data_IF_207064067021
#
_entry.id   IF_207064067021
#
_cell.length_a   1.000
_cell.length_b   1.000
_cell.length_c   1.000
_cell.angle_alpha   90.00
_cell.angle_beta   90.00
_cell.angle_gamma   90.00
#
_symmetry.space_group_name_H-M   'P 1'
#
loop_
_entity.id
_entity.type
_entity.pdbx_description
1 polymer ?
#
# COMPACT_ATOMS: atom_id res chain seq x y z
N UNK A 1 7.06 -7.42 16.53
CA UNK A 1 6.31 -7.34 15.07
C UNK A 1 6.49 -6.12 14.20
N UNK A 2 6.82 -6.55 13.00
CA UNK A 2 7.02 -5.22 11.99
C UNK A 2 5.30 -5.56 11.10
N UNK A 3 5.59 -4.68 10.53
CA UNK A 3 3.96 -4.00 9.89
C UNK A 3 4.81 -3.30 8.23
N UNK A 4 3.42 -4.10 7.32
CA UNK A 4 3.92 -3.58 5.97
C UNK A 4 2.46 -2.30 5.97
N UNK A 5 3.10 -1.14 5.21
CA UNK A 5 1.86 -0.20 4.76
C UNK A 5 1.59 -0.70 3.14
N UNK A 6 0.07 -0.82 2.69
CA UNK A 6 -0.29 -0.49 1.28
C UNK A 6 -1.29 0.57 1.21
N UNK A 7 -1.35 0.69 -0.08
CA UNK A 7 -2.00 1.86 -0.14
C UNK A 7 -2.84 1.67 -1.40
N UNK A 8 -4.30 1.51 -1.37
CA UNK A 8 -5.13 0.55 -2.37
C UNK A 8 -6.02 1.75 -2.98
N UNK A 9 -5.77 3.23 -3.04
CA UNK A 9 -6.44 4.10 -3.55
C UNK A 9 -5.98 5.36 -3.14
N UNK A 10 -6.85 6.47 -3.49
CA UNK A 10 -7.07 7.72 -3.31
C UNK A 10 -7.83 8.50 -3.93
N UNK A 11 -8.74 9.49 -2.60
CA UNK A 11 -9.53 10.19 -2.82
C UNK A 11 -9.93 11.66 -2.76
N UNK A 12 -8.05 12.20 -2.81
CA UNK A 12 -8.27 13.47 -1.47
C UNK A 12 -8.51 14.82 -3.09
N UNK A 13 -8.34 16.26 -2.57
CA UNK A 13 -8.34 17.31 -3.14
C UNK A 13 -7.48 16.99 -4.00
N UNK A 14 -5.81 17.08 -3.54
CA UNK A 14 -4.47 17.75 -3.90
C UNK A 14 -3.75 16.74 -4.55
N UNK A 15 -3.35 16.46 -5.38
CA UNK A 15 -2.60 15.49 -5.52
C UNK A 15 -1.24 15.42 -5.34
N UNK A 16 -0.76 16.70 -5.36
CA UNK A 16 0.73 17.76 -5.76
C UNK A 16 1.40 17.19 -4.06
N UNK A 17 -0.06 17.66 -3.07
CA UNK A 17 0.47 18.16 -1.71
C UNK A 17 0.41 16.29 -1.58
N UNK A 18 -0.23 15.76 -1.86
CA UNK A 18 -0.58 13.80 -1.33
C UNK A 18 0.76 13.36 -1.80
N UNK A 19 1.44 13.66 -3.00
CA UNK A 19 2.79 13.37 -3.64
C UNK A 19 3.97 13.79 -2.82
N UNK A 20 3.99 15.37 -2.43
CA UNK A 20 4.83 15.58 -1.37
C UNK A 20 5.15 14.94 -0.21
N UNK A 21 3.79 14.51 0.81
CA UNK A 21 3.63 13.94 1.86
C UNK A 21 4.62 12.22 1.80
N UNK A 22 3.72 12.11 0.98
CA UNK A 22 4.30 10.18 0.59
C UNK A 22 6.01 10.46 0.36
N UNK A 23 6.38 11.11 -0.49
CA UNK A 23 7.69 11.18 -1.06
C UNK A 23 8.43 11.66 0.63
N UNK A 24 8.15 12.40 1.35
CA UNK A 24 8.80 12.62 3.36
C UNK A 24 8.16 11.12 3.62
N UNK A 25 7.38 10.85 3.92
CA UNK A 25 6.97 10.01 4.71
C UNK A 25 7.78 8.88 4.50
N UNK A 26 7.76 8.32 3.51
CA UNK A 26 8.60 6.89 2.53
C UNK A 26 9.75 7.09 2.05
N UNK A 27 10.60 8.51 2.32
CA UNK A 27 11.69 8.93 1.45
C UNK A 27 11.53 8.69 -0.01
N UNK A 28 10.75 8.72 -0.71
CA UNK A 28 11.09 8.76 -2.18
C UNK A 28 11.23 9.64 -2.89
N UNK A 29 11.19 9.39 -4.04
CA UNK A 29 11.77 10.90 -4.84
C UNK A 29 10.40 11.59 -5.10
N UNK A 30 10.60 13.15 -5.60
CA UNK A 30 8.84 13.75 -5.86
C UNK A 30 8.46 13.05 -7.38
N UNK A 31 9.28 12.51 -8.08
CA UNK A 31 8.38 12.03 -9.42
C UNK A 31 7.88 11.18 -9.44
N UNK A 32 8.63 9.66 -8.32
CA UNK A 32 8.14 8.63 -7.84
C UNK A 32 6.99 8.89 -7.01
N UNK A 33 7.01 9.43 -6.02
CA UNK A 33 5.86 10.04 -5.08
C UNK A 33 4.52 10.26 -6.13
N UNK A 34 4.65 11.06 -6.87
CA UNK A 34 3.57 11.16 -7.83
C UNK A 34 3.22 10.21 -8.62
N UNK A 35 4.32 9.48 -9.13
CA UNK A 35 3.51 8.37 -10.23
C UNK A 35 2.77 7.49 -9.45
N UNK A 36 3.64 7.13 -7.81
CA UNK A 36 2.55 6.91 -6.82
C UNK A 36 0.99 7.09 -6.88
N UNK A 37 1.42 8.40 -6.24
CA UNK A 37 -0.77 8.87 -6.39
C UNK A 37 -1.09 8.98 -7.86
N UNK A 38 -0.80 8.74 -8.67
CA UNK A 38 -1.07 8.66 -10.22
C UNK A 38 -1.95 7.32 -10.03
N UNK A 39 -1.15 6.67 -10.04
CA UNK A 39 -1.50 4.77 -9.99
C UNK A 39 -2.51 5.11 -8.73
N UNK A 40 -2.94 5.39 -7.88
CA UNK A 40 -3.51 5.20 -6.33
C UNK A 40 -4.93 5.74 -7.15
N UNK A 41 -4.90 6.72 -7.81
CA UNK A 41 -6.33 7.41 -8.95
C UNK A 41 -7.05 6.69 -9.75
N UNK A 42 -5.63 5.64 -10.64
CA UNK A 42 -6.12 4.88 -11.60
C UNK A 42 -6.76 3.59 -11.30
N UNK A 43 -6.79 3.73 -9.85
CA UNK A 43 -7.06 2.23 -8.83
C UNK A 43 -5.86 1.21 -8.61
N UNK A 44 -4.79 1.63 -9.03
CA UNK A 44 -3.79 0.30 -8.70
C UNK A 44 -2.49 0.42 -7.30
N UNK A 45 -3.14 -0.06 -7.11
CA UNK A 45 -2.65 0.39 -5.50
C UNK A 45 -0.77 -0.23 -5.44
N UNK A 46 -0.41 0.12 -4.14
CA UNK A 46 1.18 0.86 -4.00
C UNK A 46 1.39 0.44 -2.59
N UNK A 47 2.56 -0.73 -2.47
CA UNK A 47 2.86 -1.13 -0.80
C UNK A 47 4.41 -0.74 -0.82
N UNK A 48 4.58 -0.33 0.41
CA UNK A 48 6.07 0.26 1.23
C UNK A 48 6.98 -1.36 1.01
N UNK A 49 7.74 -1.29 0.33
CA UNK A 49 8.57 -2.71 0.34
C UNK A 49 9.61 -2.64 1.72
N UNK A 50 9.59 -1.79 3.01
CA UNK A 50 10.05 -1.82 4.09
C UNK A 50 8.89 -2.14 5.22
N UNK A 51 9.39 -3.33 6.01
CA UNK A 51 8.72 -3.50 7.45
C UNK A 51 9.02 -2.51 8.48
N UNK A 52 8.18 -1.81 9.13
CA UNK A 52 8.44 -0.22 9.84
C UNK A 52 7.39 -1.00 11.50
N UNK A 53 7.83 -0.40 12.17
CA UNK A 53 7.37 -1.09 13.97
C UNK A 53 5.91 -0.76 14.02
N UNK A 54 5.08 -1.04 14.74
CA UNK A 54 3.54 -0.90 15.08
C UNK A 54 3.17 0.88 15.32
N UNK A 55 4.04 1.26 15.59
CA UNK A 55 4.05 2.76 15.77
C UNK A 55 4.00 3.61 15.03
N UNK A 56 4.96 3.08 14.06
CA UNK A 56 5.42 3.75 13.06
C UNK A 56 4.53 3.80 12.27
N UNK A 57 3.84 2.16 11.58
CA UNK A 57 2.32 2.05 11.12
C UNK A 57 1.24 2.64 11.45
N UNK A 58 1.20 2.84 12.63
CA UNK A 58 -0.17 3.53 13.32
C UNK A 58 -0.14 5.03 13.02
N UNK A 59 1.23 5.79 13.10
CA UNK A 59 0.84 7.15 12.84
C UNK A 59 1.19 7.45 11.21
N UNK A 60 1.50 6.51 10.26
CA UNK A 60 1.46 6.46 8.91
C UNK A 60 -0.09 6.35 8.51
N UNK A 61 -0.79 5.43 8.69
CA UNK A 61 -2.24 5.06 8.77
C UNK A 61 -2.83 6.13 8.81
N UNK A 62 -2.77 6.35 10.52
CA UNK A 62 -3.94 7.91 10.27
C UNK A 62 -3.95 9.32 9.89
N UNK A 63 -1.77 9.41 9.60
CA UNK A 63 -1.80 10.61 8.88
C UNK A 63 -2.10 10.64 7.02
N UNK A 64 -1.99 9.20 6.83
CA UNK A 64 -2.57 9.26 5.17
C UNK A 64 -4.00 9.00 4.97
N UNK A 65 -4.74 8.53 6.07
CA UNK A 65 -6.03 8.20 5.54
C UNK A 65 -6.61 9.63 6.02
N UNK A 66 -6.04 10.36 6.67
CA UNK A 66 -6.43 11.95 7.02
C UNK A 66 -6.51 12.79 5.63
N UNK A 67 -5.17 12.24 4.30
CA UNK A 67 -5.08 13.00 3.50
C UNK A 67 -5.83 12.03 2.41
N UNK A 68 -6.86 11.63 2.68
CA UNK A 68 -7.54 10.70 1.59
C UNK A 68 -7.04 9.25 1.12
N UNK A 69 -5.85 9.07 1.59
CA UNK A 69 -5.31 7.73 1.46
C UNK A 69 -6.28 6.52 1.89
N UNK A 70 -6.85 5.13 0.90
CA UNK A 70 -6.98 4.00 1.65
C UNK A 70 -6.30 3.33 2.11
N UNK A 71 -5.64 2.96 3.34
CA UNK A 71 -4.37 2.52 3.60
C UNK A 71 -5.07 1.56 4.52
N UNK A 72 -3.92 0.07 4.23
CA UNK A 72 -4.01 -1.18 4.71
C UNK A 72 -2.62 -1.54 5.75
N UNK A 73 -3.01 -1.84 6.67
CA UNK A 73 -1.51 -2.50 7.89
C UNK A 73 -2.21 -3.46 7.91
N UNK A 74 -0.89 -3.93 7.28
CA UNK A 74 -0.53 -5.71 7.11
C UNK A 74 1.00 -6.05 8.17
N UNK A 75 0.57 -6.88 9.54
CA UNK A 75 1.39 -7.51 10.29
C UNK A 75 2.29 -8.75 9.36
N UNK A 76 3.54 -7.82 9.27
CA UNK A 76 4.81 -9.24 9.03
C UNK A 76 5.31 -9.90 10.15
N UNK A 77 4.85 -11.26 9.89
CA UNK A 77 5.07 -12.40 10.72
C UNK A 77 6.19 -12.95 10.20
N UNK A 78 7.22 -12.89 10.71
CA UNK A 78 8.48 -13.85 11.01
C UNK A 78 8.38 -15.07 9.78
N UNK A 79 7.19 -15.63 9.17
CA UNK A 79 6.63 -16.82 8.53
C UNK A 79 7.08 -16.01 6.95
N UNK A 80 7.17 -15.10 6.78
CA UNK A 80 7.15 -14.59 5.23
C UNK A 80 8.85 -14.42 4.91
N UNK A 81 9.49 -15.86 5.60
CA UNK A 81 10.76 -16.04 4.68
C UNK A 81 10.74 -16.49 3.31
N UNK A 82 11.16 -16.20 2.23
CA UNK A 82 10.95 -16.45 0.98
C UNK A 82 11.44 -17.57 0.78
N UNK A 83 10.44 -18.66 -0.06
CA UNK A 83 10.51 -20.08 -0.99
C UNK A 83 10.52 -19.45 -2.16
N UNK A 84 12.09 -19.01 -2.38
CA UNK A 84 12.63 -19.12 -3.69
C UNK A 84 12.03 -19.42 -5.25
N UNK A 85 12.16 -18.14 -6.10
CA UNK A 85 12.61 -18.78 -7.58
C UNK A 85 11.73 -19.63 -7.94
N UNK A 86 10.26 -18.91 -8.93
CA UNK A 86 9.91 -20.17 -9.66
C UNK A 86 9.17 -19.05 -11.36
N UNK A 87 10.06 -18.76 -12.07
CA UNK A 87 9.55 -18.48 -13.18
C UNK A 87 8.14 -18.72 -13.54
N UNK A 88 6.87 -17.67 -13.89
CA UNK A 88 5.62 -18.41 -14.54
C UNK A 88 4.89 -17.36 -13.64
N UNK A 89 4.25 -16.48 -15.28
CA UNK A 89 3.21 -16.32 -15.37
C UNK A 89 2.11 -16.05 -14.11
N UNK A 90 1.55 -14.92 -14.21
CA UNK A 90 0.26 -14.84 -13.27
C UNK A 90 0.47 -14.84 -11.56
N UNK A 91 0.35 -13.41 -11.16
CA UNK A 91 0.29 -13.26 -9.64
C UNK A 91 -1.57 -13.34 -9.06
N UNK A 92 -2.00 -14.31 -9.36
CA UNK A 92 -3.02 -14.35 -8.80
C UNK A 92 -2.90 -14.33 -6.91
N UNK A 93 -2.53 -13.01 -6.56
CA UNK A 93 -2.10 -12.87 -4.76
C UNK A 93 -3.59 -13.12 -4.71
N UNK A 94 -3.19 -13.58 -2.92
CA UNK A 94 -4.06 -13.85 -2.04
C UNK A 94 -5.31 -12.93 -2.65
N UNK A 95 -5.18 -11.68 -2.53
CA UNK A 95 -6.48 -10.47 -3.40
C UNK A 95 -7.34 -10.79 -3.67
N UNK A 96 -7.27 -11.62 -5.00
CA UNK A 96 -7.74 -12.04 -5.79
C UNK A 96 -9.19 -13.06 -5.61
N UNK A 97 -8.77 -13.65 -4.63
CA UNK A 97 -9.79 -14.67 -3.59
C UNK A 97 -10.73 -14.04 -2.74
N UNK A 98 -10.24 -13.15 -1.86
CA UNK A 98 -11.18 -12.54 -0.84
C UNK A 98 -11.69 -10.85 -1.66
N UNK A 99 -11.47 -10.89 -2.83
CA UNK A 99 -12.48 -9.79 -3.12
C UNK A 99 -13.78 -10.49 -4.07
N UNK A 100 -13.35 -11.83 -4.65
CA UNK A 100 -14.66 -12.44 -5.50
C UNK A 100 -15.26 -13.32 -4.00
N UNK A 101 -14.70 -13.20 -2.80
CA UNK A 101 -15.77 -14.32 -1.80
C UNK A 101 -16.93 -12.58 -1.84
N UNK A 102 -16.15 -11.44 -1.77
CA UNK A 102 -17.08 -10.26 -0.82
C UNK A 102 -18.06 -10.03 -1.64
N UNK A 103 -18.11 -10.02 -3.52
CA UNK A 103 -18.68 -9.64 -4.21
C UNK A 103 -20.09 -10.82 -4.54
N UNK A 104 -19.85 -12.02 -4.32
CA UNK A 104 -20.59 -13.40 -4.57
C UNK A 104 -21.91 -13.15 -3.42
N UNK A 105 -22.46 -12.35 -2.67
CA UNK A 105 -23.81 -12.09 -1.75
C UNK A 105 -24.52 -11.28 -2.39
N UNK A 106 -24.61 -10.90 -3.74
CA UNK A 106 -25.47 -10.20 -4.25
C UNK A 106 -27.16 -11.23 -4.72
#
# INVERSE_FOLDING_TARGET
MSYRIALNGWSGNDQEEAAQKIAKIFRLGEEEAAGIVQGLVEGNGWQFEHGISGKQSEMAENFLTSLGFDVERQLLTDEEMPLETGNGKGGKGIWSKIWEELNKKR
#
